data_IF_526665915762
#
_entry.id   IF_526665915762
#
_cell.length_a   1.000
_cell.length_b   1.000
_cell.length_c   1.000
_cell.angle_alpha   90.00
_cell.angle_beta   90.00
_cell.angle_gamma   90.00
#
_symmetry.space_group_name_H-M   'P 1'
#
loop_
_entity.id
_entity.type
_entity.pdbx_description
1 polymer ?
#
# COMPACT_ATOMS: atom_id res chain seq x y z
N UNK A 1 15.72 8.94 -3.30
CA UNK A 1 14.73 8.98 -3.28
C UNK A 1 13.70 8.06 -2.28
N UNK A 2 12.76 8.84 -1.82
CA UNK A 2 11.97 8.52 -0.40
C UNK A 2 10.39 8.00 -1.04
N UNK A 3 10.54 6.57 -0.99
CA UNK A 3 8.69 6.27 -1.29
C UNK A 3 8.03 5.70 0.07
N UNK A 4 6.56 6.17 -0.06
CA UNK A 4 6.05 6.16 1.44
C UNK A 4 5.01 5.64 0.96
N UNK A 5 4.33 5.02 1.44
CA UNK A 5 2.74 4.14 1.24
C UNK A 5 2.09 3.88 2.48
N UNK A 6 0.54 4.64 2.46
CA UNK A 6 -0.25 4.95 3.38
C UNK A 6 -1.50 4.67 3.06
N UNK A 7 -2.35 3.67 4.29
CA UNK A 7 -3.96 3.97 3.65
C UNK A 7 -4.26 4.76 4.56
N UNK A 8 -4.89 5.99 4.12
CA UNK A 8 -5.33 7.07 4.64
C UNK A 8 -6.03 7.70 5.36
N UNK A 9 -7.47 6.13 4.91
CA UNK A 9 -8.60 5.88 5.52
C UNK A 9 -9.45 7.37 5.14
N UNK A 10 -9.67 7.66 4.37
CA UNK A 10 -9.91 9.01 4.00
C UNK A 10 -9.42 10.37 3.61
N UNK A 11 -8.86 10.72 2.92
CA UNK A 11 -8.03 11.93 2.20
C UNK A 11 -8.53 13.41 2.95
N UNK A 12 -9.63 13.67 2.90
CA UNK A 12 -10.40 14.28 3.60
C UNK A 12 -10.63 14.83 4.74
N UNK A 13 -11.15 13.19 5.74
CA UNK A 13 -11.12 13.83 6.58
C UNK A 13 -9.52 13.39 7.01
N UNK A 14 -9.01 13.24 7.01
CA UNK A 14 -6.98 13.37 7.49
C UNK A 14 -6.05 14.26 6.76
N UNK A 15 -7.16 15.42 6.25
CA UNK A 15 -6.37 16.06 5.40
C UNK A 15 -5.13 17.21 6.64
N UNK A 16 -5.09 17.21 7.71
CA UNK A 16 -4.29 17.71 8.42
C UNK A 16 -3.43 16.54 8.87
N UNK A 17 -3.81 15.39 9.26
CA UNK A 17 -2.85 14.55 9.31
C UNK A 17 -1.22 14.65 8.20
N UNK A 18 -2.02 14.78 6.93
CA UNK A 18 -1.87 14.34 5.44
C UNK A 18 -0.67 15.85 5.16
N UNK A 19 -1.11 16.79 5.57
CA UNK A 19 -0.09 18.12 5.77
C UNK A 19 0.57 17.86 6.60
N UNK A 20 0.62 17.85 7.84
CA UNK A 20 1.87 17.16 8.79
C UNK A 20 2.90 16.47 7.85
N UNK A 21 2.27 15.30 7.69
CA UNK A 21 3.11 13.84 7.21
C UNK A 21 3.70 14.68 6.16
N UNK A 22 3.41 15.22 4.95
CA UNK A 22 4.02 15.73 3.99
C UNK A 22 5.38 16.88 4.44
N UNK A 23 4.50 18.31 5.44
CA UNK A 23 6.08 19.23 5.67
C UNK A 23 6.87 18.59 6.84
N UNK A 24 6.66 17.24 7.26
CA UNK A 24 7.20 16.80 8.52
C UNK A 24 8.45 15.99 7.74
N UNK A 25 8.43 14.68 6.81
CA UNK A 25 9.14 13.53 6.06
C UNK A 25 9.46 14.07 5.20
N UNK A 26 8.78 14.80 4.61
CA UNK A 26 9.15 15.30 2.81
C UNK A 26 9.17 14.44 2.06
N UNK A 27 8.49 12.95 1.98
CA UNK A 27 8.91 12.30 0.82
C UNK A 27 8.84 12.51 -0.13
N UNK A 28 9.33 12.10 -1.30
CA UNK A 28 9.21 12.32 -2.81
C UNK A 28 8.36 11.64 -3.74
N UNK A 29 7.92 10.58 -3.31
CA UNK A 29 6.51 9.86 -3.19
C UNK A 29 5.65 9.80 -2.43
N UNK A 30 4.09 9.71 -2.22
CA UNK A 30 3.02 9.08 -1.45
C UNK A 30 2.24 8.50 -2.01
N UNK A 31 2.01 7.04 -1.97
CA UNK A 31 1.29 6.39 -2.40
C UNK A 31 -0.17 5.91 -1.44
N UNK A 32 -1.40 6.74 -1.55
CA UNK A 32 -2.29 6.48 -0.99
C UNK A 32 -3.44 5.35 -1.14
N UNK A 33 -3.93 4.80 -0.28
CA UNK A 33 -5.02 3.62 0.09
C UNK A 33 -6.09 4.51 0.50
N UNK A 34 -7.54 4.11 -0.04
CA UNK A 34 -8.64 4.63 0.57
C UNK A 34 -8.60 6.30 0.76
N UNK A 35 -8.65 6.50 -0.44
CA UNK A 35 -8.78 8.55 -0.52
C UNK A 35 -9.91 8.63 0.13
N UNK A 36 -11.51 7.65 0.17
CA UNK A 36 -12.81 8.05 -0.45
C UNK A 36 -13.24 8.57 -1.00
N UNK A 37 -12.88 9.40 -2.01
CA UNK A 37 -13.52 10.46 -2.72
C UNK A 37 -12.88 10.44 -4.07
N UNK A 38 -14.03 10.92 -4.76
CA UNK A 38 -14.07 11.22 -6.80
C UNK A 38 -12.70 12.48 -6.83
N UNK A 39 -12.48 11.97 -8.07
CA UNK A 39 -11.42 13.03 -8.14
C UNK A 39 -11.84 14.48 -8.17
N UNK A 40 -13.00 14.79 -8.69
CA UNK A 40 -13.51 16.44 -8.82
C UNK A 40 -13.47 16.60 -6.69
N UNK A 41 -13.39 16.21 -6.03
CA UNK A 41 -13.58 16.58 -4.67
C UNK A 41 -12.58 16.16 -4.30
N UNK A 42 -10.96 15.74 -4.60
CA UNK A 42 -9.90 15.74 -3.81
C UNK A 42 -9.05 16.65 -3.64
N UNK A 43 -8.43 17.05 -2.57
CA UNK A 43 -7.94 18.38 -2.15
C UNK A 43 -6.74 18.81 -2.80
N UNK A 44 -6.88 18.83 -4.10
CA UNK A 44 -5.93 19.51 -5.33
C UNK A 44 -5.14 20.37 -4.79
N UNK A 45 -5.62 21.63 -4.48
CA UNK A 45 -4.96 22.63 -4.33
C UNK A 45 -4.40 22.87 -2.82
N UNK A 46 -4.47 22.41 -1.91
CA UNK A 46 -4.24 21.93 -0.57
C UNK A 46 -2.50 21.09 -0.64
N UNK A 47 -2.66 19.82 -1.85
CA UNK A 47 -1.60 19.00 -1.87
C UNK A 47 -0.31 19.89 -2.76
N UNK A 48 -0.97 20.61 -3.43
CA UNK A 48 0.20 21.66 -4.53
C UNK A 48 0.75 22.83 -3.44
N UNK A 49 -0.68 23.18 -2.82
CA UNK A 49 0.54 24.00 -1.81
C UNK A 49 1.80 23.52 -1.48
N UNK A 50 1.92 22.34 -0.98
CA UNK A 50 2.75 22.00 -0.21
C UNK A 50 3.73 21.41 -1.28
N UNK A 51 3.91 21.69 -2.85
CA UNK A 51 5.05 21.64 -3.63
C UNK A 51 4.45 19.85 -4.78
N UNK A 52 3.15 19.06 -4.13
CA UNK A 52 3.19 18.01 -4.49
C UNK A 52 2.07 18.10 -5.80
N UNK A 53 2.08 17.56 -6.62
CA UNK A 53 1.30 17.10 -8.43
C UNK A 53 0.76 15.81 -7.59
N UNK A 54 -0.74 15.79 -7.81
CA UNK A 54 -1.57 15.01 -7.56
C UNK A 54 -2.10 13.82 -8.83
N UNK A 55 -2.07 12.44 -8.47
CA UNK A 55 -2.51 11.23 -9.75
C UNK A 55 -3.45 10.76 -9.07
N UNK A 56 -4.83 10.74 -9.21
CA UNK A 56 -5.81 10.65 -8.60
C UNK A 56 -6.49 9.28 -9.11
N UNK A 57 -7.13 8.28 -8.88
CA UNK A 57 -7.79 6.91 -9.40
C UNK A 57 -9.09 7.09 -8.09
N UNK A 58 -10.20 7.62 -8.34
CA UNK A 58 -10.66 8.40 -7.14
C UNK A 58 -12.01 7.30 -7.21
N UNK A 59 -13.02 6.92 -6.15
CA UNK A 59 -14.25 6.63 -6.28
C UNK A 59 -15.13 7.32 -4.66
N UNK A 60 -16.11 6.86 -5.23
CA UNK A 60 -17.15 8.46 -4.36
C UNK A 60 -17.61 7.28 -2.72
N UNK A 61 -17.37 7.28 -1.63
CA UNK A 61 -17.33 6.77 -0.74
C UNK A 61 -16.56 6.04 0.35
N UNK A 62 -15.99 4.62 -1.07
CA UNK A 62 -15.16 3.93 -0.51
C UNK A 62 -13.65 3.83 -1.46
N UNK A 63 -12.87 2.83 -0.89
CA UNK A 63 -11.23 2.37 -1.77
C UNK A 63 -10.88 3.92 -2.49
N UNK A 64 -9.95 3.94 -3.78
CA UNK A 64 -9.64 5.26 -4.54
C UNK A 64 -7.94 4.93 -3.77
N UNK A 65 -7.42 5.16 -4.84
CA UNK A 65 -5.63 5.10 -4.50
C UNK A 65 -5.38 6.57 -5.33
N UNK A 66 -4.65 6.85 -5.11
CA UNK A 66 -3.60 8.19 -5.55
C UNK A 66 -2.22 8.02 -5.55
N UNK A 67 -1.30 8.69 -5.86
CA UNK A 67 0.42 9.20 -6.00
C UNK A 67 0.53 10.56 -6.07
N UNK A 68 0.96 11.01 -4.91
CA UNK A 68 1.56 12.45 -5.25
C UNK A 68 3.29 12.39 -4.97
N UNK A 69 3.40 13.35 -5.99
CA UNK A 69 4.93 13.32 -6.36
C UNK A 69 5.73 15.03 -6.35
N UNK A 70 6.74 14.72 -5.88
CA UNK A 70 7.35 16.38 -6.21
C UNK A 70 7.83 16.47 -7.22
N UNK A 71 7.91 15.46 -8.42
CA UNK A 71 8.36 15.60 -9.61
C UNK A 71 7.18 15.32 -10.60
N UNK A 72 6.87 15.70 -11.97
CA UNK A 72 5.48 15.79 -12.49
C UNK A 72 5.93 13.98 -13.33
N UNK A 73 5.25 13.13 -13.03
CA UNK A 73 4.78 11.63 -13.60
C UNK A 73 4.16 11.69 -14.84
N UNK A 74 4.35 10.33 -15.62
CA UNK A 74 4.12 10.19 -17.07
C UNK A 74 3.46 8.86 -16.98
N UNK A 75 2.85 8.55 -18.07
CA UNK A 75 2.88 6.81 -18.37
C UNK A 75 1.46 6.25 -17.07
N UNK A 76 0.75 7.49 -16.65
CA UNK A 76 -0.44 6.89 -15.48
C UNK A 76 -1.21 5.90 -16.24
N UNK A 77 -1.04 4.53 -15.28
CA UNK A 77 -2.48 2.86 -15.82
C UNK A 77 -3.45 3.23 -14.41
N UNK A 78 -4.39 3.26 -14.59
CA UNK A 78 -5.29 3.03 -13.02
C UNK A 78 -5.92 1.40 -13.73
N UNK A 79 -5.31 0.87 -14.75
CA UNK A 79 -6.12 -0.17 -14.78
C UNK A 79 -5.95 -1.42 -14.40
N UNK A 80 -6.42 -2.49 -14.20
CA UNK A 80 -6.23 -3.71 -14.20
C UNK A 80 -6.69 -4.96 -14.74
N UNK A 81 -5.94 -5.38 -15.71
CA UNK A 81 -6.21 -5.85 -17.08
C UNK A 81 -7.50 -7.36 -16.57
N UNK A 82 -8.24 -7.22 -17.04
CA UNK A 82 -9.26 -8.30 -16.14
C UNK A 82 -10.33 -8.51 -15.28
N UNK A 83 -10.26 -7.15 -14.41
CA UNK A 83 -10.88 -6.88 -13.40
C UNK A 83 -12.25 -6.00 -14.02
N UNK A 84 -13.06 -7.15 -13.98
CA UNK A 84 -14.46 -6.93 -14.68
C UNK A 84 -15.48 -5.64 -13.57
N UNK A 85 -15.39 -5.46 -12.70
CA UNK A 85 -15.83 -4.68 -11.32
C UNK A 85 -14.88 -3.02 -11.33
N UNK A 86 -14.05 -3.30 -12.34
CA UNK A 86 -13.41 -1.77 -11.87
C UNK A 86 -13.75 -0.87 -10.87
N UNK A 87 -12.81 -1.51 -9.47
CA UNK A 87 -13.04 -0.90 -8.69
C UNK A 87 -11.59 0.40 -8.71
N UNK A 88 -12.01 1.55 -8.06
CA UNK A 88 -10.59 2.35 -8.03
C UNK A 88 -9.58 1.77 -7.09
N UNK A 89 -8.79 0.84 -7.52
CA UNK A 89 -7.35 0.03 -6.44
C UNK A 89 -6.17 0.02 -6.88
N UNK A 90 -6.24 0.40 -7.79
CA UNK A 90 -4.61 0.40 -8.93
C UNK A 90 -4.42 2.07 -9.41
N UNK A 91 -3.30 2.23 -8.85
CA UNK A 91 -2.75 3.20 -10.21
C UNK A 91 -1.08 3.55 -10.30
N UNK A 92 -1.07 3.04 -11.19
CA UNK A 92 0.63 3.00 -11.63
C UNK A 92 1.51 3.70 -12.75
N UNK A 93 2.65 4.12 -12.44
CA UNK A 93 3.88 5.09 -13.17
C UNK A 93 4.82 4.25 -13.12
N UNK A 94 5.65 4.47 -14.38
CA UNK A 94 7.31 4.55 -14.39
C UNK A 94 7.95 5.86 -13.31
N UNK A 95 8.88 5.08 -12.94
CA UNK A 95 9.81 6.24 -11.96
C UNK A 95 11.18 5.57 -12.19
N UNK A 96 12.58 6.50 -12.14
CA UNK A 96 13.82 6.47 -11.70
C UNK A 96 14.06 6.06 -10.25
N UNK A 97 15.17 5.03 -10.41
CA UNK A 97 15.84 4.72 -9.10
C UNK A 97 16.91 4.88 -9.24
N UNK A 98 18.27 5.73 -9.29
CA UNK A 98 19.35 5.92 -9.75
C UNK A 98 19.38 5.35 -11.06
N UNK A 99 20.03 4.60 -11.85
CA UNK A 99 20.14 4.47 -13.62
C UNK A 99 19.10 3.45 -13.69
N UNK A 100 18.27 2.81 -13.21
CA UNK A 100 17.27 2.12 -12.61
C UNK A 100 15.76 2.47 -13.37
N UNK A 101 15.03 2.26 -14.32
CA UNK A 101 13.69 2.41 -14.52
C UNK A 101 12.51 0.92 -13.78
N UNK A 102 11.71 1.78 -13.34
CA UNK A 102 10.73 0.64 -12.23
C UNK A 102 9.46 1.27 -12.48
N UNK A 103 8.67 0.18 -12.92
CA UNK A 103 7.24 0.73 -12.71
C UNK A 103 6.78 0.74 -10.97
N UNK A 104 6.23 1.66 -10.50
CA UNK A 104 5.53 1.88 -9.51
C UNK A 104 4.27 1.65 -9.22
N UNK A 105 3.94 0.69 -8.73
CA UNK A 105 2.30 0.48 -8.71
C UNK A 105 1.81 0.54 -7.06
N UNK A 106 0.63 1.02 -6.97
CA UNK A 106 0.18 1.38 -5.73
C UNK A 106 -0.91 0.71 -5.99
N UNK A 107 -1.16 -0.58 -5.12
CA UNK A 107 -2.88 -1.23 -5.04
C UNK A 107 -3.25 -0.94 -3.61
N UNK A 108 -4.98 -1.43 -3.62
CA UNK A 108 -5.38 -1.59 -2.52
C UNK A 108 -6.39 -2.32 -2.68
N UNK A 109 -5.74 -3.55 -2.35
CA UNK A 109 -6.21 -5.67 -2.35
C UNK A 109 -8.12 -5.19 -1.30
N UNK A 110 -8.60 -5.71 -2.14
CA UNK A 110 -10.15 -6.29 -1.50
C UNK A 110 -9.81 -6.39 -0.14
N UNK A 111 -10.55 -5.87 0.69
CA UNK A 111 -10.56 -7.18 2.58
C UNK A 111 -11.10 -8.33 2.31
N UNK A 112 -11.75 -8.18 1.68
CA UNK A 112 -12.44 -9.92 1.33
C UNK A 112 -13.38 -10.54 2.27
N UNK A 113 -13.42 -9.53 3.85
CA UNK A 113 -14.17 -10.11 5.01
C UNK A 113 -16.05 -9.95 4.46
N UNK A 114 -16.84 -10.39 5.20
CA UNK A 114 -16.64 -11.90 5.55
C UNK A 114 -15.91 -13.23 4.76
N UNK A 115 -15.62 -14.13 5.04
CA UNK A 115 -14.69 -15.18 4.35
C UNK A 115 -16.34 -16.18 3.88
N UNK A 116 -16.18 -16.43 2.64
CA UNK A 116 -16.67 -17.48 2.04
C UNK A 116 -18.42 -16.69 1.77
N UNK A 117 -17.90 -15.75 1.11
CA UNK A 117 -19.31 -14.86 0.51
C UNK A 117 -18.27 -14.22 -1.27
N UNK A 118 -19.00 -13.16 -1.46
CA UNK A 118 -18.70 -12.38 -2.90
C UNK A 118 -17.74 -11.77 -2.81
N UNK A 119 -17.76 -10.98 -1.76
CA UNK A 119 -16.55 -9.97 -1.52
C UNK A 119 -15.23 -10.93 -1.24
N UNK A 120 -15.01 -12.20 -0.78
CA UNK A 120 -13.70 -13.05 -0.48
C UNK A 120 -13.49 -13.56 -1.60
N UNK A 121 -13.83 -13.78 -2.92
CA UNK A 121 -14.54 -14.45 -4.05
C UNK A 121 -13.70 -13.61 -4.50
N UNK A 122 -14.38 -12.25 -4.54
CA UNK A 122 -13.86 -11.15 -5.33
C UNK A 122 -12.19 -10.66 -4.86
N UNK A 123 -11.72 -10.92 -3.62
CA UNK A 123 -10.31 -11.07 -2.93
C UNK A 123 -9.42 -11.85 -4.00
N UNK A 124 -9.59 -13.07 -3.97
CA UNK A 124 -9.30 -13.85 -4.50
C UNK A 124 -8.85 -13.79 -6.13
N UNK A 125 -10.09 -13.68 -6.96
CA UNK A 125 -9.90 -13.29 -8.22
C UNK A 125 -9.23 -11.79 -8.05
N UNK A 126 -9.17 -11.11 -7.86
CA UNK A 126 -8.40 -9.98 -7.90
C UNK A 126 -6.61 -10.08 -7.80
N UNK A 127 -6.51 -10.98 -6.42
CA UNK A 127 -5.22 -11.24 -6.22
C UNK A 127 -4.70 -12.22 -7.55
N UNK A 128 -5.13 -13.36 -7.67
CA UNK A 128 -5.05 -13.88 -9.50
C UNK A 128 -5.05 -12.52 -10.77
N UNK A 129 -5.75 -11.69 -10.93
CA UNK A 129 -5.44 -10.76 -11.73
C UNK A 129 -4.31 -10.44 -11.69
N UNK A 130 -3.81 -10.01 -10.50
CA UNK A 130 -2.51 -8.94 -9.88
C UNK A 130 -1.83 -10.20 -10.43
N UNK A 131 -1.42 -10.94 -10.25
CA UNK A 131 -0.57 -12.02 -10.22
C UNK A 131 0.07 -11.90 -11.69
N UNK A 132 -1.02 -12.32 -12.52
CA UNK A 132 -0.80 -12.52 -14.14
C UNK A 132 -0.24 -11.21 -14.96
N UNK A 133 -0.70 -9.68 -14.18
CA UNK A 133 -0.31 -8.66 -14.34
C UNK A 133 1.00 -8.08 -14.28
N UNK A 134 1.49 -8.68 -12.60
CA UNK A 134 2.72 -9.14 -12.65
C UNK A 134 3.78 -9.92 -13.05
N UNK A 135 3.25 -10.94 -13.43
CA UNK A 135 4.15 -11.99 -14.49
C UNK A 135 4.65 -11.49 -15.95
N UNK A 136 3.35 -10.61 -16.29
CA UNK A 136 3.71 -9.94 -18.07
C UNK A 136 4.63 -8.94 -17.87
N UNK A 137 4.50 -7.92 -17.01
CA UNK A 137 5.47 -6.99 -16.73
C UNK A 137 6.49 -7.96 -16.68
N UNK A 138 7.02 -8.98 -15.48
CA UNK A 138 8.37 -9.43 -15.91
C UNK A 138 8.58 -9.70 -16.95
N UNK A 139 7.89 -10.27 -17.61
CA UNK A 139 8.39 -11.23 -18.89
C UNK A 139 9.05 -9.98 -19.82
N UNK A 140 8.90 -8.95 -19.80
CA UNK A 140 8.60 -7.68 -20.45
C UNK A 140 9.89 -7.11 -19.73
N UNK A 141 11.10 -7.99 -19.15
CA UNK A 141 11.98 -7.27 -18.35
C UNK A 141 11.70 -5.63 -17.70
N UNK A 142 10.61 -5.29 -16.80
CA UNK A 142 10.20 -4.66 -15.78
C UNK A 142 10.93 -4.76 -14.76
N UNK A 143 11.66 -4.00 -13.91
CA UNK A 143 11.53 -3.69 -12.79
C UNK A 143 10.16 -3.24 -11.85
N UNK A 144 10.23 -3.62 -10.85
CA UNK A 144 8.74 -3.20 -10.00
C UNK A 144 9.06 -2.75 -8.77
N UNK A 145 8.58 -1.97 -7.80
CA UNK A 145 7.92 -1.40 -6.65
C UNK A 145 5.95 -1.43 -6.18
N UNK A 146 6.27 -2.60 -5.64
CA UNK A 146 4.73 -2.77 -5.67
C UNK A 146 4.27 -2.60 -4.10
N UNK A 147 3.63 -1.09 -3.83
CA UNK A 147 3.29 -0.84 -2.72
C UNK A 147 1.51 -1.16 -2.54
N UNK A 148 1.45 -0.71 -1.27
CA UNK A 148 -0.24 -0.39 -1.15
C UNK A 148 -0.87 -1.23 0.21
N UNK A 149 -1.99 -1.32 0.53
CA UNK A 149 -2.61 -1.82 1.87
C UNK A 149 -2.98 -3.50 1.12
N UNK A 150 -2.50 -4.32 1.00
CA UNK A 150 -2.35 -5.72 0.99
C UNK A 150 -3.86 -6.12 1.11
N UNK A 151 -4.11 -6.17 2.74
CA UNK A 151 -5.03 -6.83 3.25
C UNK A 151 -4.77 -7.77 3.34
N UNK A 152 -3.43 -8.45 3.76
CA UNK A 152 -2.86 -9.79 3.95
C UNK A 152 -2.45 -9.68 4.95
N UNK A 153 -1.85 -10.34 5.82
CA UNK A 153 -1.07 -10.77 7.27
C UNK A 153 -0.48 -11.84 6.47
N UNK A 154 0.94 -11.85 6.07
CA UNK A 154 1.94 -12.66 5.50
C UNK A 154 2.47 -14.27 6.27
N UNK A 155 2.36 -13.50 7.28
CA UNK A 155 2.99 -14.87 8.44
C UNK A 155 2.85 -14.41 9.86
N UNK A 156 2.64 -15.27 10.87
CA UNK A 156 2.35 -15.11 11.80
C UNK A 156 2.59 -14.39 12.90
N UNK A 157 4.37 -13.84 12.89
CA UNK A 157 4.60 -12.56 13.16
C UNK A 157 4.33 -11.50 12.99
N UNK A 158 3.42 -11.27 11.70
CA UNK A 158 2.78 -10.18 11.10
C UNK A 158 1.72 -9.56 12.05
N UNK A 159 1.02 -10.50 12.97
CA UNK A 159 0.14 -10.37 13.54
C UNK A 159 -0.03 -10.07 15.21
N UNK A 160 -0.71 -9.00 16.08
CA UNK A 160 -0.91 -9.65 17.34
C UNK A 160 -1.87 -10.52 17.34
N UNK A 161 -1.41 -11.82 18.17
CA UNK A 161 -2.27 -12.87 18.15
C UNK A 161 -3.14 -13.94 17.18
N UNK A 162 -1.71 -14.31 16.19
CA UNK A 162 -2.54 -14.04 14.91
C UNK A 162 -3.28 -15.69 14.47
N UNK A 163 -3.23 -16.48 15.68
CA UNK A 163 -4.77 -17.55 16.39
C UNK A 163 -5.72 -16.77 15.65
N UNK A 164 -6.27 -15.64 16.43
CA UNK A 164 -7.77 -14.93 15.88
C UNK A 164 -7.95 -14.85 14.69
N UNK A 165 -7.22 -14.90 13.58
CA UNK A 165 -7.66 -14.39 12.40
C UNK A 165 -7.23 -15.52 11.55
N UNK A 166 -7.31 -17.11 11.97
CA UNK A 166 -7.22 -18.27 11.05
C UNK A 166 -8.29 -18.40 9.79
N UNK A 167 -9.48 -17.11 10.62
CA UNK A 167 -10.42 -17.54 9.57
C UNK A 167 -11.12 -16.35 9.06
N UNK A 168 -10.51 -15.36 9.39
CA UNK A 168 -10.45 -13.95 8.30
C UNK A 168 -9.88 -13.74 7.20
N UNK A 169 -10.26 -13.04 6.12
CA UNK A 169 -10.03 -12.92 4.65
C UNK A 169 -8.44 -12.32 4.61
N UNK A 170 -7.88 -11.59 5.66
CA UNK A 170 -6.75 -11.33 5.47
C UNK A 170 -5.38 -12.51 6.17
N UNK A 171 -5.75 -13.79 6.80
CA UNK A 171 -5.04 -14.37 7.30
C UNK A 171 -5.10 -16.10 6.70
N UNK A 172 -6.47 -16.22 5.68
CA UNK A 172 -7.29 -17.30 5.09
C UNK A 172 -5.25 -18.09 4.45
N UNK A 173 -5.70 -19.38 3.96
CA UNK A 173 -3.78 -19.51 3.91
C UNK A 173 -4.25 -19.75 2.41
N UNK A 174 -5.53 -19.62 1.27
CA UNK A 174 -5.57 -19.40 0.20
C UNK A 174 -5.51 -17.58 -0.50
N UNK A 175 -5.37 -17.05 0.59
CA UNK A 175 -4.93 -15.68 0.34
C UNK A 175 -4.02 -15.49 0.54
N UNK A 176 -2.89 -15.92 1.95
CA UNK A 176 -1.16 -16.47 2.04
C UNK A 176 -0.65 -16.70 0.82
N UNK A 177 -1.31 -17.84 0.39
CA UNK A 177 -0.44 -18.59 -0.89
C UNK A 177 -0.51 -17.59 -2.18
N UNK A 178 -1.08 -16.40 -2.51
CA UNK A 178 -1.22 -15.68 -3.14
C UNK A 178 0.12 -14.56 -2.75
N UNK A 179 0.04 -14.17 -1.87
CA UNK A 179 1.16 -13.29 -1.32
C UNK A 179 2.76 -14.25 -1.69
N UNK A 180 2.78 -15.36 -1.38
CA UNK A 180 3.62 -16.28 -1.49
C UNK A 180 4.24 -16.57 -2.55
N UNK A 181 3.09 -16.63 -3.72
CA UNK A 181 2.92 -16.41 -5.19
C UNK A 181 3.74 -15.09 -5.73
N UNK A 182 3.28 -14.04 -5.25
CA UNK A 182 3.85 -12.91 -5.40
C UNK A 182 4.97 -12.88 -5.06
N UNK A 183 5.58 -13.51 -4.40
CA UNK A 183 7.09 -13.15 -3.43
C UNK A 183 7.90 -14.06 -4.39
N UNK A 184 6.97 -15.29 -5.06
CA UNK A 184 8.38 -16.21 -5.75
C UNK A 184 8.78 -15.90 -7.44
N UNK A 185 8.14 -14.86 -7.73
CA UNK A 185 7.89 -13.90 -9.04
C UNK A 185 9.18 -13.51 -8.83
N UNK A 186 9.87 -13.08 -8.05
CA UNK A 186 11.32 -12.66 -7.87
C UNK A 186 10.86 -11.60 -7.18
N UNK A 187 9.90 -10.85 -6.17
CA UNK A 187 9.60 -9.81 -5.21
C UNK A 187 10.13 -10.23 -3.68
N UNK A 188 10.83 -8.96 -3.61
CA UNK A 188 11.49 -9.77 -1.87
C UNK A 188 10.48 -8.27 -1.11
N UNK A 189 9.86 -8.53 0.57
CA UNK A 189 9.35 -8.23 1.46
C UNK A 189 10.54 -6.87 1.84
N UNK A 190 10.91 -5.93 1.55
CA UNK A 190 11.69 -4.92 1.91
C UNK A 190 11.89 -4.56 3.30
N UNK A 191 10.47 -4.74 3.91
CA UNK A 191 10.82 -4.69 5.42
C UNK A 191 11.16 -5.66 6.07
N UNK A 192 10.92 -7.09 5.41
CA UNK A 192 11.49 -8.02 6.48
C UNK A 192 12.65 -8.13 5.97
N UNK A 193 13.16 -7.58 5.30
CA UNK A 193 15.02 -7.97 5.21
C UNK A 193 15.75 -7.17 6.34
N UNK A 194 15.06 -5.81 6.50
CA UNK A 194 15.86 -4.71 7.66
C UNK A 194 15.12 -5.34 8.93
N UNK A 195 14.03 -5.62 9.03
CA UNK A 195 13.48 -6.07 10.26
C UNK A 195 13.12 -7.22 10.52
N UNK A 196 13.05 -8.08 11.01
CA UNK A 196 13.25 -9.87 11.15
C UNK A 196 12.47 -10.05 12.48
N UNK A 197 11.97 -9.37 13.25
CA UNK A 197 11.36 -9.39 14.40
C UNK A 197 9.99 -8.81 14.53
N UNK A 198 8.84 -9.76 15.38
CA UNK A 198 7.70 -9.18 14.86
C UNK A 198 7.12 -7.94 15.90
N UNK A 199 6.02 -7.54 16.07
CA UNK A 199 5.38 -6.55 16.99
C UNK A 199 5.77 -5.22 16.37
N UNK A 200 5.74 -5.44 14.91
CA UNK A 200 6.50 -4.02 13.83
C UNK A 200 4.67 -4.02 12.59
N UNK A 201 3.68 -3.62 12.80
CA UNK A 201 2.59 -3.33 12.59
C UNK A 201 2.27 -2.04 11.93
N UNK A 202 1.67 -2.16 10.61
CA UNK A 202 1.48 -1.14 9.79
C UNK A 202 -0.26 -0.31 10.21
N UNK A 203 -0.98 -1.07 11.04
CA UNK A 203 -2.48 -1.35 11.28
C UNK A 203 -2.68 -1.35 13.14
N UNK A 204 -3.42 -0.93 12.91
CA UNK A 204 -4.53 -1.23 14.88
C UNK A 204 -5.57 -0.46 14.35
N UNK A 205 -6.62 -1.47 14.58
CA UNK A 205 -8.10 -0.97 15.36
C UNK A 205 -8.29 0.23 16.14
N UNK A 206 -9.67 0.80 15.63
CA UNK A 206 -9.66 2.34 16.39
C UNK A 206 -10.73 1.61 18.02
N UNK A 207 -10.93 0.42 17.71
CA UNK A 207 -11.46 -0.32 18.95
C UNK A 207 -10.85 -0.92 20.18
N UNK A 208 -10.89 -1.18 21.55
CA UNK A 208 -10.71 -1.73 22.31
C UNK A 208 -9.03 -1.53 22.92
N UNK A 209 -8.58 -0.14 22.82
CA UNK A 209 -7.27 0.40 22.96
C UNK A 209 -6.45 -0.46 22.15
N UNK A 210 -6.28 -0.80 20.81
CA UNK A 210 -5.43 -1.63 19.93
C UNK A 210 -4.10 -0.71 19.54
N UNK A 211 -3.97 0.06 19.61
CA UNK A 211 -3.18 1.14 19.42
C UNK A 211 -2.10 1.32 20.62
N UNK A 212 -2.66 1.98 21.79
CA UNK A 212 -1.92 1.46 23.10
C UNK A 212 -2.01 0.46 23.50
N UNK A 213 -2.13 -1.09 23.27
CA UNK A 213 -1.95 -2.24 23.38
C UNK A 213 -0.68 -2.91 22.57
N UNK A 214 -0.30 -1.67 21.60
CA UNK A 214 0.19 -2.31 20.28
C UNK A 214 -0.25 -3.64 19.43
N UNK A 215 -1.65 -3.81 19.77
CA UNK A 215 -2.08 -5.19 18.92
C UNK A 215 -2.37 -4.64 18.12
N UNK A 216 -1.78 -4.90 16.87
CA UNK A 216 -1.95 -4.78 15.41
C UNK A 216 -1.16 -5.55 14.64
N UNK A 217 -1.64 -5.31 13.04
CA UNK A 217 -1.28 -5.90 12.08
C UNK A 217 -0.46 -5.61 11.33
N UNK A 218 0.81 -6.06 10.19
CA UNK A 218 1.46 -5.17 8.94
C UNK A 218 0.98 -6.12 7.88
N UNK A 219 -0.27 -5.44 7.26
CA UNK A 219 -0.44 -5.58 5.97
C UNK A 219 -0.63 -4.60 5.06
N UNK A 220 0.11 -3.14 5.25
CA UNK A 220 0.96 -2.69 4.46
C UNK A 220 2.14 -2.96 3.82
N UNK A 221 2.82 -3.14 2.54
CA UNK A 221 3.56 -3.51 2.38
C UNK A 221 4.44 -3.03 1.66
N UNK A 222 5.92 -2.99 1.19
CA UNK A 222 6.44 -2.60 0.10
C UNK A 222 7.27 -3.46 -0.85
N UNK A 223 6.81 -4.21 -1.67
CA UNK A 223 7.88 -5.47 -2.38
C UNK A 223 8.59 -4.84 -3.65
N UNK A 224 9.68 -5.39 -3.72
CA UNK A 224 10.36 -4.49 -5.10
C UNK A 224 10.93 -6.04 -5.51
N UNK A 225 11.15 -5.64 -6.71
CA UNK A 225 11.68 -6.57 -7.86
C UNK A 225 13.40 -6.99 -7.06
N UNK A 226 14.18 -8.27 -6.97
CA UNK A 226 15.01 -8.20 -5.80
C UNK A 226 16.47 -7.47 -6.77
N UNK A 227 16.69 -6.99 -8.06
CA UNK A 227 17.57 -6.75 -8.49
C UNK A 227 17.47 -4.66 -7.63
N UNK A 228 16.44 -4.08 -7.20
CA UNK A 228 16.45 -3.35 -6.33
C UNK A 228 16.55 -3.12 -5.08
N UNK A 229 17.02 -4.62 -4.10
CA UNK A 229 17.37 -4.35 -3.10
C UNK A 229 18.74 -3.68 -2.76
N UNK A 230 19.74 -3.42 -3.58
CA UNK A 230 21.10 -2.86 -3.91
C UNK A 230 20.74 -1.43 -3.90
N UNK A 231 20.05 -0.94 -4.07
CA UNK A 231 19.24 0.64 -4.32
C UNK A 231 18.52 1.05 -2.51
N UNK A 232 18.52 0.02 -1.56
CA UNK A 232 17.94 -0.01 -0.49
C UNK A 232 18.52 0.63 0.58
N UNK A 233 18.16 1.75 1.17
CA UNK A 233 19.37 2.49 2.30
C UNK A 233 18.28 2.23 3.37
N UNK A 234 17.17 2.74 3.45
CA UNK A 234 16.08 1.84 4.48
C UNK A 234 14.58 2.15 4.46
N UNK A 235 14.42 1.06 5.75
CA UNK A 235 13.02 1.21 5.62
C UNK A 235 12.14 1.55 6.67
N UNK A 236 11.17 2.43 7.05
CA UNK A 236 10.43 2.67 7.97
C UNK A 236 8.87 2.43 8.34
N UNK A 237 8.10 2.03 9.33
CA UNK A 237 6.91 2.34 9.56
C UNK A 237 6.70 3.69 10.46
N UNK A 238 6.47 4.43 9.72
CA UNK A 238 5.76 6.18 10.79
C UNK A 238 4.90 5.93 12.04
N UNK A 239 4.77 4.94 13.17
CA UNK A 239 4.25 4.73 14.04
C UNK A 239 3.96 5.93 14.86
N UNK A 240 4.48 6.69 14.94
CA UNK A 240 4.34 8.15 15.16
C UNK A 240 3.24 9.11 14.64
N UNK A 241 2.53 8.76 13.63
CA UNK A 241 1.55 9.67 13.10
C UNK A 241 -0.14 8.85 13.13
N UNK A 242 0.45 7.72 13.71
CA UNK A 242 -0.73 6.35 14.27
C UNK A 242 -1.49 7.38 15.89
N UNK A 243 -0.72 8.28 16.42
CA UNK A 243 -1.08 8.78 17.52
C UNK A 243 -1.56 9.96 17.30
N UNK A 244 -1.80 10.79 16.31
CA UNK A 244 -2.20 12.09 15.98
C UNK A 244 -3.75 12.13 16.25
N UNK A 245 -4.35 13.40 16.41
CA UNK A 245 -5.56 13.47 16.69
C UNK A 245 -6.47 13.33 15.17
N UNK A 246 -7.55 12.33 15.50
CA UNK A 246 -8.42 11.45 14.07
C UNK A 246 -7.25 11.17 13.14
N UNK A 247 -6.56 10.04 13.30
CA UNK A 247 -5.86 9.60 12.64
C UNK A 247 -6.04 8.68 11.58
N UNK A 248 -5.81 7.90 11.10
CA UNK A 248 -5.61 6.98 9.96
C UNK A 248 -5.57 5.72 11.02
N UNK A 249 -6.12 4.56 10.88
CA UNK A 249 -5.88 3.00 11.69
C UNK A 249 -5.09 2.71 11.05
N UNK A 250 -4.14 2.72 9.71
CA UNK A 250 -2.88 2.59 9.44
C UNK A 250 -1.90 3.59 9.58
N UNK A 251 -0.30 3.32 10.17
CA UNK A 251 0.70 4.04 9.53
C UNK A 251 1.53 4.07 8.34
N UNK A 252 1.77 5.20 7.88
CA UNK A 252 2.59 5.32 6.82
C UNK A 252 4.04 4.14 7.07
N UNK A 253 4.26 3.28 5.67
CA UNK A 253 5.32 2.68 5.51
C UNK A 253 6.26 2.97 4.43
N UNK A 254 7.66 4.08 4.56
CA UNK A 254 8.87 4.50 4.21
C UNK A 254 9.89 3.61 3.16
N UNK A 255 10.26 3.64 2.57
CA UNK A 255 11.26 3.09 1.76
C UNK A 255 12.25 4.24 1.38
N UNK A 256 13.33 4.51 1.72
CA UNK A 256 14.46 5.18 1.20
C UNK A 256 15.19 4.73 0.50
N UNK A 257 15.41 5.23 -1.00
CA UNK A 257 16.35 4.68 -1.69
C UNK A 257 17.35 5.50 -2.06
N UNK A 258 18.36 5.34 -2.62
CA UNK A 258 20.33 5.37 -2.63
C UNK A 258 19.73 6.72 -3.58
#
# INVERSE_FOLDING_TARGET
MKISSWNVNSIRARIENVKKYLQTNSPDLVLFQEIKTEEKNFPFDEIKKLGYESYVNGQKGYNGVCILSKKKLKNINIELPGDKIKQSRLISTEIQIAEKKADLINIYVPNGNPVDTDKYFYKLNWLDLMIKYLEKKIKEKKLIILCGDFNIIPEDIDAHHPEKYLNDALFRLDVRKRFRKIINLGFIDTFRVFNTKGGNYTFWDYMAGSWQKNRGLRIDHILTSNLLIEYIKKIEIKKNIRSQIKPSDHAPIECTFI
#
